data_IF_741535521867
#
_entry.id   IF_741535521867
#
_cell.length_a   1.000
_cell.length_b   1.000
_cell.length_c   1.000
_cell.angle_alpha   90.00
_cell.angle_beta   90.00
_cell.angle_gamma   90.00
#
_symmetry.space_group_name_H-M   'P 1'
#
loop_
_entity.id
_entity.type
_entity.pdbx_description
1 polymer ?
#
# COMPACT_ATOMS: atom_id res chain seq x y z
N UNK A 1 -25.93 -3.23 -2.55
CA UNK A 1 -23.81 -3.21 -2.90
C UNK A 1 -24.48 -4.25 -4.45
N UNK A 2 -23.69 -3.72 -5.80
CA UNK A 2 -24.19 -4.74 -6.89
C UNK A 2 -23.39 -5.79 -7.39
N UNK A 3 -24.29 -7.09 -7.63
CA UNK A 3 -23.25 -8.34 -7.95
C UNK A 3 -22.24 -8.19 -8.69
N UNK A 4 -22.10 -7.55 -10.01
CA UNK A 4 -20.78 -7.15 -10.66
C UNK A 4 -19.81 -6.58 -9.47
N UNK A 5 -20.41 -5.39 -8.50
CA UNK A 5 -19.25 -4.81 -7.90
C UNK A 5 -18.85 -6.30 -7.13
N UNK A 6 -19.25 -6.67 -6.54
CA UNK A 6 -19.20 -8.30 -5.51
C UNK A 6 -17.92 -8.96 -6.22
N UNK A 7 -18.41 -9.52 -7.38
CA UNK A 7 -17.55 -10.57 -8.41
C UNK A 7 -16.00 -10.10 -8.68
N UNK A 8 -16.05 -8.56 -9.09
CA UNK A 8 -15.32 -7.92 -9.53
C UNK A 8 -13.77 -7.56 -7.91
N UNK A 9 -14.47 -7.31 -6.83
CA UNK A 9 -13.69 -7.54 -5.80
C UNK A 9 -13.24 -8.75 -5.08
N UNK A 10 -14.29 -10.09 -5.16
CA UNK A 10 -13.88 -11.41 -4.97
C UNK A 10 -12.70 -11.79 -6.02
N UNK A 11 -12.34 -11.51 -6.79
CA UNK A 11 -11.38 -11.68 -8.18
C UNK A 11 -10.61 -11.22 -7.48
N UNK A 12 -9.90 -10.02 -6.46
CA UNK A 12 -8.82 -9.67 -5.91
C UNK A 12 -8.34 -10.25 -4.45
N UNK A 13 -8.85 -10.97 -4.27
CA UNK A 13 -8.66 -11.36 -2.73
C UNK A 13 -7.98 -12.97 -3.12
N UNK A 14 -7.80 -12.92 -2.38
CA UNK A 14 -6.08 -14.64 -2.67
C UNK A 14 -7.26 -15.46 -1.32
N UNK A 15 -7.47 -16.52 -2.01
CA UNK A 15 -7.57 -17.70 -1.24
C UNK A 15 -6.70 -18.61 -1.17
N UNK A 16 -6.49 -19.57 -0.10
CA UNK A 16 -5.87 -20.50 0.32
C UNK A 16 -5.05 -21.23 -0.91
N UNK A 17 -6.04 -22.14 -1.19
CA UNK A 17 -5.67 -22.76 -2.43
C UNK A 17 -4.79 -21.97 -3.26
N UNK A 18 -5.44 -21.13 -3.85
CA UNK A 18 -4.69 -20.05 -5.31
C UNK A 18 -3.18 -19.52 -4.50
N UNK A 19 -3.37 -19.22 -3.00
CA UNK A 19 -2.26 -18.75 -2.31
C UNK A 19 -1.22 -20.19 -2.61
N UNK A 20 -1.61 -21.28 -1.87
CA UNK A 20 -0.69 -22.66 -2.16
C UNK A 20 -0.30 -23.29 -3.35
N UNK A 21 -0.86 -22.64 -4.39
CA UNK A 21 -0.51 -23.64 -5.76
C UNK A 21 0.01 -22.25 -6.82
N UNK A 22 -0.19 -20.87 -6.78
CA UNK A 22 0.44 -19.69 -7.40
C UNK A 22 1.35 -19.15 -7.19
N UNK A 23 1.84 -18.87 -5.46
CA UNK A 23 2.74 -18.23 -5.47
C UNK A 23 3.69 -18.99 -4.08
N UNK A 24 3.44 -19.91 -3.25
CA UNK A 24 4.17 -20.68 -2.53
C UNK A 24 4.87 -21.60 -3.41
N UNK A 25 4.09 -22.73 -3.67
CA UNK A 25 4.50 -24.06 -4.57
C UNK A 25 5.72 -23.84 -5.41
N UNK A 26 5.70 -22.59 -6.59
CA UNK A 26 7.13 -22.47 -7.76
C UNK A 26 7.67 -21.82 -6.77
N UNK A 27 7.65 -21.23 -5.74
CA UNK A 27 8.72 -19.83 -5.46
C UNK A 27 9.59 -20.54 -3.95
N UNK A 28 8.60 -21.40 -3.30
CA UNK A 28 9.08 -21.89 -1.98
C UNK A 28 9.72 -23.09 -2.01
N UNK A 29 10.99 -23.39 -2.10
CA UNK A 29 11.42 -25.08 -2.63
C UNK A 29 11.59 -25.28 -0.89
N UNK A 30 11.30 -26.55 -1.25
CA UNK A 30 11.52 -27.50 0.13
C UNK A 30 12.60 -26.90 1.60
N UNK A 31 13.48 -26.48 0.82
CA UNK A 31 14.62 -25.95 1.45
C UNK A 31 14.74 -25.27 2.71
N UNK A 32 13.64 -23.79 1.66
CA UNK A 32 13.88 -22.48 2.76
C UNK A 32 11.95 -22.69 3.38
N UNK A 33 11.67 -24.07 3.22
CA UNK A 33 10.18 -24.24 3.77
C UNK A 33 10.81 -25.16 5.24
N UNK A 34 11.51 -25.62 5.06
CA UNK A 34 12.34 -27.02 6.15
C UNK A 34 12.42 -25.43 6.78
N UNK A 35 13.31 -24.45 6.79
CA UNK A 35 14.35 -23.50 7.75
C UNK A 35 13.05 -23.03 8.12
N UNK A 36 11.66 -22.17 7.59
CA UNK A 36 10.94 -21.15 8.15
C UNK A 36 9.91 -22.44 9.19
N UNK A 37 9.66 -23.63 8.96
CA UNK A 37 8.92 -24.78 9.38
C UNK A 37 10.02 -25.20 10.80
N UNK A 38 11.34 -25.13 11.09
CA UNK A 38 11.80 -24.90 12.29
C UNK A 38 12.12 -23.79 12.86
N UNK A 39 11.88 -23.29 14.23
CA UNK A 39 11.94 -21.78 14.81
C UNK A 39 13.14 -21.72 14.93
N UNK A 40 14.19 -22.75 15.61
CA UNK A 40 15.39 -22.23 15.94
C UNK A 40 16.63 -22.49 14.91
N UNK A 41 16.28 -23.75 13.56
CA UNK A 41 16.54 -23.05 12.44
C UNK A 41 16.29 -21.38 11.55
N UNK A 42 15.21 -21.21 10.85
CA UNK A 42 15.26 -19.80 10.80
C UNK A 42 15.87 -19.02 11.52
N UNK A 43 15.68 -19.04 12.84
CA UNK A 43 16.60 -17.84 13.99
C UNK A 43 18.05 -17.67 13.72
N UNK A 44 18.44 -18.64 13.62
CA UNK A 44 20.44 -18.71 13.55
C UNK A 44 20.64 -18.32 12.15
N UNK A 45 19.42 -18.51 11.31
CA UNK A 45 19.64 -18.26 9.75
C UNK A 45 19.39 -16.36 9.62
N UNK A 46 18.50 -15.98 10.56
CA UNK A 46 18.47 -14.81 10.92
C UNK A 46 19.96 -14.21 11.47
N UNK A 47 20.15 -14.41 12.33
CA UNK A 47 21.50 -14.50 13.30
C UNK A 47 22.47 -13.83 12.38
N UNK A 48 22.83 -14.82 11.78
CA UNK A 48 23.91 -15.63 10.68
C UNK A 48 23.84 -14.33 9.51
N UNK A 49 22.97 -13.81 9.15
CA UNK A 49 21.98 -12.81 8.20
C UNK A 49 22.07 -11.49 9.22
N UNK A 50 22.44 -11.01 10.35
CA UNK A 50 23.04 -9.78 10.68
C UNK A 50 21.17 -9.58 11.03
N UNK A 51 20.58 -10.24 11.17
CA UNK A 51 18.85 -9.43 11.69
C UNK A 51 18.56 -10.06 13.30
N UNK A 52 18.24 -9.07 13.35
CA UNK A 52 17.52 -8.85 15.01
C UNK A 52 16.86 -10.15 15.45
N UNK A 53 17.27 -10.65 16.25
CA UNK A 53 15.87 -11.92 16.72
C UNK A 53 16.42 -12.00 18.16
N UNK A 54 15.08 -12.11 19.12
CA UNK A 54 14.81 -12.16 20.74
C UNK A 54 16.62 -13.08 21.00
N UNK A 55 17.04 -13.27 21.67
CA UNK A 55 18.36 -14.21 22.72
C UNK A 55 17.63 -15.16 22.79
N UNK A 56 18.33 -16.24 22.35
CA UNK A 56 17.87 -17.84 22.60
C UNK A 56 18.73 -18.08 24.30
N UNK A 57 18.38 -18.29 25.77
CA UNK A 57 18.91 -18.34 26.90
C UNK A 57 19.03 -19.77 26.39
N UNK A 58 18.41 -21.00 26.40
CA UNK A 58 18.47 -22.58 26.52
C UNK A 58 17.17 -23.39 25.35
N UNK A 59 17.77 -24.49 25.50
CA UNK A 59 17.43 -25.08 24.38
C UNK A 59 17.36 -26.87 25.08
N UNK A 60 15.99 -27.31 25.04
CA UNK A 60 15.96 -28.60 25.56
C UNK A 60 15.41 -29.47 24.68
N UNK A 61 15.85 -30.60 24.59
CA UNK A 61 16.21 -31.71 23.96
C UNK A 61 15.54 -33.04 24.07
N UNK A 62 15.67 -32.99 25.76
CA UNK A 62 15.68 -34.07 26.35
C UNK A 62 14.23 -34.22 27.88
N UNK A 63 13.97 -34.99 28.51
CA UNK A 63 13.36 -35.00 29.77
C UNK A 63 14.36 -34.68 30.84
N UNK A 64 15.78 -35.26 30.84
CA UNK A 64 16.80 -35.40 31.51
C UNK A 64 17.51 -33.63 31.45
N UNK A 65 17.62 -33.24 30.94
CA UNK A 65 17.89 -31.92 30.28
C UNK A 65 17.27 -30.72 30.89
N UNK A 66 15.71 -31.22 30.50
CA UNK A 66 14.84 -30.12 31.24
C UNK A 66 14.60 -30.49 32.99
N UNK A 67 15.04 -31.56 33.75
CA UNK A 67 15.57 -31.82 34.96
C UNK A 67 16.48 -31.59 35.73
N UNK A 68 17.56 -31.53 34.70
CA UNK A 68 18.62 -30.85 35.10
C UNK A 68 18.94 -29.27 35.39
N UNK A 69 18.45 -28.68 34.95
CA UNK A 69 18.00 -27.09 35.01
C UNK A 69 17.85 -26.11 36.16
N UNK A 70 19.34 -25.52 36.23
CA UNK A 70 19.09 -24.44 37.43
C UNK A 70 17.97 -23.28 37.19
N UNK A 71 16.89 -23.09 38.15
CA UNK A 71 16.00 -21.83 38.15
C UNK A 71 16.65 -20.74 38.26
N UNK A 72 17.81 -20.33 39.19
CA UNK A 72 18.61 -19.36 39.45
C UNK A 72 19.71 -19.36 38.16
N UNK A 73 19.58 -19.61 36.69
CA UNK A 73 20.41 -19.63 35.96
C UNK A 73 19.70 -18.79 34.95
N UNK A 74 17.99 -19.05 35.17
CA UNK A 74 17.04 -17.66 34.23
C UNK A 74 16.78 -16.31 34.82
N UNK A 75 16.77 -15.60 33.53
CA UNK A 75 16.39 -14.04 34.08
C UNK A 75 15.29 -13.95 34.24
N UNK A 76 15.19 -12.79 35.36
CA UNK A 76 13.83 -12.64 35.84
C UNK A 76 12.20 -12.42 34.89
N UNK A 77 13.12 -12.77 33.52
CA UNK A 77 11.43 -12.40 32.60
C UNK A 77 12.02 -13.33 31.54
N UNK A 78 11.53 -14.73 30.88
CA UNK A 78 11.61 -15.27 29.44
C UNK A 78 10.56 -15.64 29.31
N UNK A 79 10.50 -15.99 27.81
CA UNK A 79 9.42 -17.06 27.15
C UNK A 79 9.74 -18.49 26.92
N UNK A 80 8.61 -19.35 27.34
CA UNK A 80 9.36 -20.55 27.05
C UNK A 80 8.28 -21.14 26.16
N UNK A 81 8.62 -21.63 24.76
CA UNK A 81 7.78 -22.61 23.87
C UNK A 81 8.70 -23.55 22.83
N UNK A 82 7.23 -24.03 21.94
CA UNK A 82 7.53 -25.17 21.09
C UNK A 82 8.69 -25.17 20.02
N UNK A 83 9.31 -25.39 19.52
CA UNK A 83 10.15 -24.91 17.90
C UNK A 83 8.88 -25.40 16.94
N UNK A 84 8.07 -26.39 16.64
CA UNK A 84 6.70 -26.27 15.89
C UNK A 84 5.12 -26.67 16.36
N UNK A 85 5.19 -25.45 17.56
CA UNK A 85 3.64 -24.91 18.00
C UNK A 85 3.31 -24.30 16.91
N UNK A 86 1.91 -24.50 16.86
CA UNK A 86 0.96 -24.23 16.18
C UNK A 86 0.46 -23.30 16.50
N UNK A 87 -0.25 -21.52 16.01
CA UNK A 87 -0.88 -21.14 16.49
C UNK A 87 -0.28 -20.04 17.68
N UNK A 88 0.53 -19.99 18.23
CA UNK A 88 0.95 -19.71 19.29
C UNK A 88 0.67 -20.72 20.96
N UNK A 89 0.68 -21.93 20.44
CA UNK A 89 -0.10 -22.93 21.64
C UNK A 89 1.34 -24.16 22.08
N UNK A 90 1.12 -23.75 23.33
CA UNK A 90 2.89 -24.21 24.23
C UNK A 90 3.53 -23.16 24.45
N UNK A 91 3.60 -21.91 24.41
CA UNK A 91 3.93 -20.12 24.46
C UNK A 91 3.58 -20.31 26.10
N UNK A 92 4.34 -20.15 26.89
CA UNK A 92 4.75 -19.94 28.05
C UNK A 92 5.19 -18.59 28.34
N UNK A 93 4.94 -17.24 29.16
CA UNK A 93 5.45 -16.56 29.44
C UNK A 93 5.57 -15.73 30.82
N UNK A 94 7.04 -16.08 31.01
CA UNK A 94 7.58 -15.31 32.69
C UNK A 94 7.83 -14.00 32.84
N UNK A 95 7.02 -12.70 33.53
CA UNK A 95 7.30 -11.38 33.53
C UNK A 95 8.28 -11.00 34.15
N UNK A 96 8.01 -11.66 35.70
CA UNK A 96 8.69 -11.11 36.86
C UNK A 96 9.27 -12.60 38.08
N UNK A 97 10.23 -12.47 38.50
CA UNK A 97 10.10 -13.63 39.45
C UNK A 97 10.17 -12.91 40.81
N UNK A 98 9.28 -13.17 41.62
CA UNK A 98 8.60 -13.05 42.97
C UNK A 98 10.06 -13.35 43.84
N UNK A 99 10.00 -13.06 45.49
CA UNK A 99 10.52 -13.39 46.52
C UNK A 99 10.40 -14.56 46.44
N UNK A 100 9.34 -15.24 46.50
CA UNK A 100 9.21 -17.22 47.06
C UNK A 100 9.85 -17.84 45.62
N UNK A 101 10.24 -17.44 44.71
CA UNK A 101 10.87 -18.20 43.82
C UNK A 101 9.75 -18.37 42.49
N UNK A 102 8.85 -17.84 42.31
CA UNK A 102 7.33 -17.84 41.14
C UNK A 102 7.69 -17.12 40.60
N UNK A 103 7.40 -17.19 38.92
CA UNK A 103 7.27 -15.93 38.41
C UNK A 103 6.17 -15.86 37.96
N UNK A 104 5.44 -14.90 37.77
CA UNK A 104 4.05 -14.41 36.84
C UNK A 104 3.76 -14.59 35.71
N UNK A 105 2.93 -15.71 35.39
CA UNK A 105 2.49 -15.66 33.65
C UNK A 105 1.46 -13.98 33.21
N UNK A 106 1.02 -14.21 31.81
CA UNK A 106 0.27 -13.33 31.71
C UNK A 106 -1.24 -13.30 32.07
N UNK A 107 -1.75 -13.85 33.34
CA UNK A 107 -2.92 -13.96 33.68
C UNK A 107 -2.55 -13.54 35.31
N UNK A 108 -1.53 -13.03 35.39
CA UNK A 108 -0.66 -13.01 36.99
C UNK A 108 -1.19 -14.18 37.94
N UNK A 109 -1.00 -15.17 37.35
CA UNK A 109 -0.83 -17.03 38.20
C UNK A 109 0.52 -16.71 38.68
N UNK A 110 0.50 -17.10 39.45
CA UNK A 110 2.36 -17.81 40.32
C UNK A 110 2.12 -19.15 38.92
N UNK A 111 3.83 -18.83 38.46
CA UNK A 111 3.99 -20.22 38.13
C UNK A 111 5.36 -20.66 38.52
N UNK A 112 5.64 -22.04 39.36
CA UNK A 112 6.95 -22.43 39.73
C UNK A 112 7.74 -22.73 39.02
N UNK A 113 9.04 -23.00 39.62
CA UNK A 113 10.02 -24.00 38.22
C UNK A 113 9.53 -25.26 38.05
N UNK A 114 9.02 -26.21 38.77
CA UNK A 114 7.92 -27.59 38.72
C UNK A 114 6.95 -27.35 37.49
N UNK A 115 6.47 -26.23 37.43
CA UNK A 115 5.05 -26.19 36.19
C UNK A 115 5.86 -25.60 34.84
N UNK A 116 7.15 -25.31 35.09
CA UNK A 116 7.93 -25.33 33.93
C UNK A 116 8.62 -25.82 33.53
N UNK A 117 8.97 -26.58 34.09
CA UNK A 117 9.64 -27.92 33.82
C UNK A 117 8.47 -29.10 33.26
N UNK A 118 7.09 -29.17 33.97
CA UNK A 118 5.87 -29.90 33.73
C UNK A 118 5.22 -29.76 31.90
N UNK A 119 5.59 -28.22 31.58
CA UNK A 119 5.05 -27.93 30.78
C UNK A 119 6.24 -27.99 29.52
N UNK A 120 7.25 -27.74 29.90
CA UNK A 120 8.38 -28.40 29.12
C UNK A 120 8.27 -29.69 28.95
N UNK A 121 8.17 -30.47 29.30
CA UNK A 121 8.00 -31.86 29.31
C UNK A 121 6.28 -32.21 27.96
N UNK A 122 5.39 -31.15 28.84
CA UNK A 122 4.27 -31.43 27.35
C UNK A 122 4.49 -30.91 25.99
N UNK A 123 5.72 -29.95 26.14
CA UNK A 123 6.31 -29.23 24.40
C UNK A 123 7.39 -30.88 24.36
N UNK A 124 8.08 -31.96 24.71
CA UNK A 124 9.00 -32.21 24.19
C UNK A 124 7.99 -33.44 23.80
N UNK A 125 7.12 -33.67 24.68
CA UNK A 125 5.81 -35.04 24.61
C UNK A 125 4.76 -34.32 23.07
N UNK A 126 5.22 -33.48 22.60
CA UNK A 126 4.70 -32.88 21.16
C UNK A 126 3.35 -32.27 21.53
N UNK A 127 2.50 -32.51 22.92
CA UNK A 127 0.95 -31.65 23.13
C UNK A 127 1.13 -30.46 22.50
N UNK A 128 2.16 -29.61 21.73
CA UNK A 128 1.38 -28.49 21.42
C UNK A 128 1.69 -28.63 19.52
N UNK A 129 2.09 -29.27 19.10
CA UNK A 129 2.25 -29.82 17.72
C UNK A 129 0.99 -29.61 16.63
N UNK A 130 1.05 -29.34 15.54
CA UNK A 130 0.06 -29.86 14.43
C UNK A 130 0.01 -31.40 14.32
N UNK A 131 1.01 -32.32 14.56
CA UNK A 131 1.18 -33.53 14.51
C UNK A 131 1.98 -34.03 15.91
N UNK A 132 1.36 -35.02 16.46
CA UNK A 132 1.64 -35.79 17.98
C UNK A 132 3.48 -36.33 17.40
N UNK A 133 3.99 -35.67 18.15
CA UNK A 133 5.77 -35.89 17.23
C UNK A 133 6.10 -34.94 18.04
N UNK A 134 7.29 -35.59 19.00
CA UNK A 134 8.39 -35.14 19.70
C UNK A 134 9.09 -34.15 18.96
N UNK A 135 8.73 -33.13 20.30
CA UNK A 135 9.13 -31.57 19.72
C UNK A 135 11.01 -31.06 21.04
N UNK A 136 11.01 -29.63 20.34
CA UNK A 136 12.10 -29.50 20.71
C UNK A 136 11.45 -28.22 22.04
N UNK A 137 11.69 -28.07 23.18
CA UNK A 137 11.73 -26.72 24.17
C UNK A 137 12.79 -25.66 23.93
N UNK A 138 13.04 -24.72 23.91
CA UNK A 138 13.13 -23.76 24.26
C UNK A 138 13.06 -22.29 24.79
N UNK A 139 14.10 -21.89 25.67
CA UNK A 139 13.82 -20.56 26.27
C UNK A 139 14.01 -19.59 25.70
N UNK A 140 13.29 -17.90 25.66
CA UNK A 140 14.09 -16.73 24.72
C UNK A 140 13.72 -15.67 25.47
N UNK A 141 14.69 -14.73 25.31
CA UNK A 141 14.08 -13.22 26.03
C UNK A 141 12.93 -13.05 25.44
N UNK A 142 12.05 -12.23 26.68
CA UNK A 142 10.85 -11.88 26.43
C UNK A 142 10.65 -10.46 26.29
N UNK A 143 10.50 -10.18 24.77
CA UNK A 143 10.90 -8.91 24.79
C UNK A 143 9.75 -7.92 25.03
N UNK A 144 10.26 -6.64 25.12
CA UNK A 144 9.51 -5.40 25.46
C UNK A 144 9.02 -5.03 24.30
N UNK A 145 7.42 -4.30 23.84
CA UNK A 145 6.84 -3.63 23.19
C UNK A 145 7.46 -2.07 23.39
N UNK A 146 7.54 -1.27 22.21
CA UNK A 146 7.20 0.07 22.30
C UNK A 146 6.28 0.55 23.06
N UNK A 147 6.50 1.78 23.68
CA UNK A 147 5.34 2.74 24.59
C UNK A 147 4.43 2.83 23.47
N UNK A 148 4.54 3.13 22.38
CA UNK A 148 3.34 3.66 21.45
C UNK A 148 2.14 2.41 20.90
N UNK A 149 2.47 1.48 21.61
CA UNK A 149 1.18 -0.29 21.34
C UNK A 149 0.78 0.67 23.10
N UNK A 150 1.31 0.93 24.12
CA UNK A 150 0.87 0.49 25.54
C UNK A 150 -0.62 0.96 25.64
N UNK A 151 -1.38 1.72 24.81
CA UNK A 151 -2.29 2.11 24.88
C UNK A 151 -3.60 0.99 24.45
N UNK A 152 -2.94 0.09 23.30
CA UNK A 152 -3.99 -0.24 22.66
C UNK A 152 -3.78 -2.28 22.85
N UNK A 153 -2.59 -2.32 23.61
CA UNK A 153 -1.90 -3.53 24.08
C UNK A 153 -1.96 -4.17 25.33
N UNK A 154 -3.14 -5.23 25.30
CA UNK A 154 -3.56 -5.74 26.86
C UNK A 154 -2.49 -6.94 26.97
N UNK A 155 -1.70 -6.70 27.92
CA UNK A 155 -0.10 -7.56 28.33
C UNK A 155 0.70 -8.00 26.92
N UNK A 156 0.97 -8.98 26.76
CA UNK A 156 2.24 -9.33 25.72
C UNK A 156 2.87 -8.50 24.93
N UNK A 157 2.89 -9.11 23.76
CA UNK A 157 3.99 -7.67 22.74
C UNK A 157 3.01 -8.30 21.83
N UNK A 158 2.75 -6.81 21.17
CA UNK A 158 2.09 -7.23 19.81
C UNK A 158 3.39 -7.07 18.45
N UNK A 159 2.84 -7.51 17.59
CA UNK A 159 4.03 -7.69 16.33
C UNK A 159 3.02 -7.29 15.00
N UNK A 160 4.16 -6.92 13.99
CA UNK A 160 3.74 -6.50 13.12
C UNK A 160 4.03 -7.35 11.84
N UNK A 161 2.84 -7.96 11.40
CA UNK A 161 3.53 -8.87 10.12
C UNK A 161 3.20 -7.77 8.97
N UNK A 162 4.58 -8.81 8.14
CA UNK A 162 5.16 -8.65 7.14
C UNK A 162 4.22 -9.20 5.76
N UNK A 163 3.55 -9.12 4.66
CA UNK A 163 3.50 -10.42 3.91
C UNK A 163 4.73 -9.70 2.61
N UNK A 164 5.50 -10.87 2.10
CA UNK A 164 6.67 -10.43 1.18
C UNK A 164 6.80 -10.95 0.23
N UNK A 165 6.66 -10.72 -0.97
CA UNK A 165 6.64 -11.47 -1.88
C UNK A 165 7.87 -10.64 -3.18
N UNK A 166 8.49 -12.16 -3.92
CA UNK A 166 9.63 -11.20 -4.67
C UNK A 166 10.64 -9.93 -4.57
N UNK A 167 10.83 -10.16 -3.14
CA UNK A 167 11.73 -8.98 -2.47
C UNK A 167 11.01 -7.57 -2.24
N UNK A 168 9.34 -7.67 -2.49
CA UNK A 168 8.80 -6.64 -2.33
C UNK A 168 7.70 -7.12 -1.47
N UNK A 169 7.20 -6.15 -0.22
CA UNK A 169 6.42 -6.00 0.76
C UNK A 169 5.15 -5.52 0.27
N UNK A 170 4.06 -6.61 0.19
CA UNK A 170 2.44 -6.02 -0.04
C UNK A 170 1.80 -6.04 0.88
N UNK A 171 1.54 -6.31 1.83
CA UNK A 171 0.68 -5.88 2.90
C UNK A 171 1.26 -5.93 4.39
N UNK A 172 0.99 -5.20 5.41
CA UNK A 172 1.27 -5.08 6.34
C UNK A 172 -0.20 -5.65 7.73
N UNK A 173 -0.19 -5.75 8.30
CA UNK A 173 -1.08 -5.57 9.61
C UNK A 173 -0.09 -5.63 11.14
N UNK A 174 -0.47 -4.85 11.90
CA UNK A 174 -0.44 -4.81 13.58
C UNK A 174 -1.00 -5.87 14.24
N UNK A 175 -0.80 -6.67 14.97
CA UNK A 175 -1.49 -7.93 15.80
C UNK A 175 -1.59 -7.14 17.29
N UNK A 176 -2.19 -7.45 17.47
CA UNK A 176 -2.77 -6.83 19.16
C UNK A 176 -3.34 -7.71 19.72
N UNK A 177 -2.50 -7.93 21.23
CA UNK A 177 -2.97 -8.84 22.03
C UNK A 177 -4.41 -8.24 22.38
N UNK A 178 -5.45 -8.72 23.22
CA UNK A 178 -6.64 -8.72 23.83
C UNK A 178 -7.16 -9.39 24.98
N UNK A 179 -7.38 -9.12 26.19
CA UNK A 179 -8.22 -9.80 27.32
C UNK A 179 -8.62 -11.21 26.73
N UNK A 180 -9.72 -11.52 25.78
CA UNK A 180 -9.96 -12.42 25.23
C UNK A 180 -8.97 -13.59 24.74
N UNK A 181 -8.13 -12.83 24.51
CA UNK A 181 -6.44 -13.40 23.56
C UNK A 181 -5.57 -14.05 24.55
N UNK A 182 -5.96 -14.20 26.08
CA UNK A 182 -5.00 -13.99 27.17
C UNK A 182 -3.68 -13.17 26.82
N UNK A 183 -3.85 -12.45 26.44
CA UNK A 183 -2.23 -11.31 26.31
C UNK A 183 -1.72 -11.88 24.59
N UNK A 184 -2.09 -13.06 23.71
CA UNK A 184 -1.73 -13.36 22.78
C UNK A 184 -1.95 -12.48 21.18
N UNK A 185 -1.24 -11.90 20.93
CA UNK A 185 -1.14 -11.24 18.88
C UNK A 185 -1.47 -12.28 18.28
N UNK A 186 -2.72 -13.11 18.52
CA UNK A 186 -3.53 -14.41 18.03
C UNK A 186 -4.83 -13.47 17.38
N UNK A 187 -5.18 -13.71 16.26
CA UNK A 187 -6.33 -13.20 15.84
C UNK A 187 -7.39 -14.91 15.88
N UNK A 188 -6.76 -15.15 16.40
CA UNK A 188 -7.70 -16.74 16.34
C UNK A 188 -8.31 -17.03 17.94
N UNK A 189 -7.21 -16.38 18.24
CA UNK A 189 -7.73 -16.72 19.87
C UNK A 189 -8.62 -15.30 20.48
N UNK A 190 -9.04 -14.47 19.67
CA UNK A 190 -9.56 -12.65 19.76
C UNK A 190 -8.47 -12.08 19.83
N UNK A 191 -7.50 -11.95 18.99
CA UNK A 191 -6.69 -10.64 19.51
C UNK A 191 -7.08 -10.11 18.24
N UNK A 192 -6.79 -8.69 18.18
CA UNK A 192 -7.09 -7.53 17.07
C UNK A 192 -6.04 -7.64 15.81
N UNK A 193 -6.57 -7.05 14.71
CA UNK A 193 -5.66 -7.12 13.44
C UNK A 193 -6.06 -5.91 12.90
N UNK A 194 -5.01 -4.69 12.76
CA UNK A 194 -4.87 -3.59 12.79
C UNK A 194 -3.85 -3.81 11.24
N UNK A 195 -4.85 -3.25 9.84
CA UNK A 195 -4.08 -2.78 8.68
C UNK A 195 -3.31 -1.46 9.06
N UNK A 196 -2.22 -1.57 8.27
CA UNK A 196 -1.51 -0.45 8.20
C UNK A 196 -0.97 -0.39 6.49
N UNK A 197 -1.03 1.19 6.17
CA UNK A 197 -0.81 1.66 4.71
C UNK A 197 0.87 1.60 4.46
N UNK A 198 0.96 1.05 3.59
CA UNK A 198 2.94 0.47 3.30
C UNK A 198 3.33 1.73 3.31
N UNK A 199 2.72 2.54 2.47
CA UNK A 199 3.75 4.19 2.22
C UNK A 199 3.56 4.72 3.26
N UNK A 200 2.71 5.11 4.09
CA UNK A 200 2.93 5.59 5.34
C UNK A 200 3.51 4.98 6.54
N UNK A 201 3.11 3.42 6.91
CA UNK A 201 3.19 2.95 8.12
C UNK A 201 2.25 3.28 8.60
N UNK A 202 1.28 3.92 8.57
CA UNK A 202 -0.15 4.52 9.22
C UNK A 202 -1.28 3.31 9.63
N UNK A 203 -1.58 2.83 10.19
CA UNK A 203 -2.77 2.11 10.90
C UNK A 203 -4.14 2.46 10.33
N UNK A 204 -4.89 1.68 9.94
CA UNK A 204 -6.02 1.87 9.02
C UNK A 204 -7.17 1.38 9.68
N UNK A 205 -7.77 0.05 9.35
CA UNK A 205 -8.68 -0.98 9.58
C UNK A 205 -8.76 -1.56 10.77
N UNK A 206 -9.57 -1.60 11.66
CA UNK A 206 -9.17 -2.88 13.18
C UNK A 206 -10.36 -3.74 12.38
N UNK A 207 -9.96 -5.04 12.89
CA UNK A 207 -10.56 -6.46 12.81
C UNK A 207 -10.30 -7.11 13.63
N UNK A 208 -11.57 -8.22 14.53
CA UNK A 208 -11.73 -8.98 15.41
C UNK A 208 -12.85 -10.21 14.51
N UNK A 209 -11.83 -11.29 14.96
CA UNK A 209 -12.26 -12.84 14.53
C UNK A 209 -13.03 -12.26 12.63
N UNK A 210 -12.21 -11.55 12.29
CA UNK A 210 -12.77 -11.63 10.51
C UNK A 210 -13.41 -10.10 10.30
N UNK A 211 -14.00 -9.73 11.80
CA UNK A 211 -15.35 -8.50 11.69
C UNK A 211 -14.72 -7.04 11.53
N UNK A 212 -14.90 -6.29 10.84
CA UNK A 212 -14.52 -4.76 11.44
C UNK A 212 -15.43 -4.33 12.83
N UNK A 213 -14.02 -4.03 13.18
CA UNK A 213 -14.68 -3.09 14.80
C UNK A 213 -13.94 -1.75 14.84
N UNK A 214 -15.19 -0.87 15.60
CA UNK A 214 -14.79 0.31 15.53
C UNK A 214 -13.47 1.00 15.23
N UNK A 215 -12.81 1.63 14.26
CA UNK A 215 -11.64 1.95 13.73
C UNK A 215 -10.78 3.10 14.41
N UNK A 216 -11.77 3.80 14.76
CA UNK A 216 -11.13 5.07 15.48
C UNK A 216 -10.41 5.52 16.51
N UNK A 217 -10.28 4.08 17.64
CA UNK A 217 -9.18 3.87 18.70
C UNK A 217 -7.85 3.11 17.96
N UNK A 218 -8.00 2.29 16.60
CA UNK A 218 -6.97 1.95 16.43
C UNK A 218 -6.33 2.52 15.63
N UNK A 219 -7.31 3.62 14.09
CA UNK A 219 -6.61 4.35 13.02
C UNK A 219 -5.62 5.57 13.64
N UNK A 220 -4.78 5.58 12.55
CA UNK A 220 -3.52 7.17 12.90
C UNK A 220 -2.37 6.37 13.76
N UNK A 221 -2.47 5.11 14.12
CA UNK A 221 -0.90 4.68 15.19
C UNK A 221 0.01 4.88 14.05
N UNK A 222 1.25 5.71 13.95
CA UNK A 222 2.26 5.48 13.15
C UNK A 222 3.22 4.64 13.25
N UNK A 223 3.90 3.67 12.45
CA UNK A 223 4.64 2.65 12.87
C UNK A 223 6.13 3.50 12.84
N UNK A 224 6.90 3.67 14.15
CA UNK A 224 8.19 4.56 13.41
C UNK A 224 9.35 3.60 12.88
N UNK A 225 9.87 4.15 12.68
CA UNK A 225 11.29 3.85 11.52
C UNK A 225 10.52 2.53 10.45
N UNK A 226 9.71 2.73 9.72
CA UNK A 226 8.73 1.92 9.10
C UNK A 226 9.62 1.20 8.03
N UNK A 227 10.70 2.27 7.11
CA UNK A 227 10.91 1.17 6.06
C UNK A 227 12.52 0.98 7.01
N UNK A 228 12.92 0.70 7.73
CA UNK A 228 13.47 -0.31 8.35
C UNK A 228 13.02 -1.64 8.58
N UNK A 229 12.03 -1.20 9.08
CA UNK A 229 10.56 -2.67 9.43
C UNK A 229 10.69 -3.35 8.23
N UNK A 230 10.36 -2.43 6.83
CA UNK A 230 10.39 -3.17 5.62
C UNK A 230 11.29 -3.82 4.97
N UNK A 231 12.51 -3.15 5.30
CA UNK A 231 13.70 -3.86 4.81
C UNK A 231 14.28 -4.85 5.63
N UNK A 232 13.82 -4.81 7.12
CA UNK A 232 14.19 -6.17 8.15
C UNK A 232 13.55 -7.50 7.30
N UNK A 233 12.27 -6.96 6.86
CA UNK A 233 11.13 -8.09 6.41
C UNK A 233 11.84 -8.59 4.94
N UNK A 234 12.24 -7.87 4.54
CA UNK A 234 12.74 -8.32 2.90
C UNK A 234 14.22 -9.12 2.72
N UNK A 235 15.28 -8.59 4.26
CA UNK A 235 16.05 -9.31 4.44
C UNK A 235 15.98 -10.43 5.16
N UNK A 236 14.74 -11.03 6.32
CA UNK A 236 14.28 -11.95 6.33
C UNK A 236 13.97 -13.13 5.50
N UNK A 237 12.71 -12.36 4.29
CA UNK A 237 12.87 -13.60 3.52
C UNK A 237 14.12 -13.75 2.60
N UNK A 238 15.05 -13.40 1.93
CA UNK A 238 16.03 -13.58 1.74
C UNK A 238 16.82 -14.62 2.16
N UNK A 239 17.17 -14.41 3.35
CA UNK A 239 18.18 -15.01 4.52
C UNK A 239 17.38 -16.58 4.39
N UNK A 240 15.66 -16.64 4.81
CA UNK A 240 14.99 -18.10 4.98
C UNK A 240 14.87 -18.54 3.54
N UNK A 241 15.64 -17.51 1.88
CA UNK A 241 15.08 -18.29 0.64
C UNK A 241 13.73 -18.44 0.79
N UNK A 242 12.76 -17.61 0.81
CA UNK A 242 11.29 -17.98 0.30
C UNK A 242 11.09 -16.69 -0.95
N UNK A 243 10.17 -17.03 -1.55
CA UNK A 243 9.38 -16.19 -2.35
C UNK A 243 8.63 -15.58 -1.89
N UNK A 244 8.00 -16.27 -0.81
CA UNK A 244 6.59 -15.83 -0.39
C UNK A 244 6.53 -15.75 0.98
N UNK A 245 6.27 -14.96 2.18
CA UNK A 245 6.65 -15.54 3.46
C UNK A 245 5.96 -14.36 4.14
N UNK A 246 4.95 -14.67 5.35
CA UNK A 246 5.19 -13.77 6.17
C UNK A 246 5.90 -13.63 7.62
N UNK A 247 6.60 -11.88 7.67
CA UNK A 247 7.34 -12.05 8.64
C UNK A 247 7.00 -11.25 9.91
N UNK A 248 7.33 -11.96 10.80
CA UNK A 248 6.20 -11.20 12.06
C UNK A 248 7.50 -10.60 12.93
N UNK A 249 7.13 -9.44 12.93
CA UNK A 249 8.50 -8.61 13.73
C UNK A 249 7.55 -7.68 15.17
N UNK A 250 8.42 -7.94 15.87
CA UNK A 250 8.48 -7.15 17.21
C UNK A 250 9.04 -5.64 17.06
N UNK A 251 8.26 -4.47 17.37
CA UNK A 251 9.06 -3.44 17.33
C UNK A 251 9.77 -3.52 18.53
N UNK A 252 11.12 -3.16 19.19
CA UNK A 252 11.48 -3.12 20.81
C UNK A 252 11.53 -2.45 21.15
N UNK A 253 11.55 -1.78 22.64
CA UNK A 253 11.67 -0.78 23.19
C UNK A 253 13.35 -0.51 22.71
N UNK A 254 13.59 -1.69 23.33
CA UNK A 254 15.11 -1.06 23.32
C UNK A 254 16.39 -1.94 22.10
N UNK A 255 15.69 -2.28 21.23
CA UNK A 255 16.06 -2.98 20.12
C UNK A 255 16.14 -2.29 18.76
N UNK A 256 14.90 -1.46 18.54
CA UNK A 256 13.94 -1.24 17.55
C UNK A 256 13.24 -2.83 16.57
N UNK A 257 13.57 -2.58 15.85
CA UNK A 257 12.70 -4.04 14.89
C UNK A 257 13.42 -5.32 15.12
N UNK A 258 12.46 -6.17 15.26
CA UNK A 258 13.10 -7.96 15.97
C UNK A 258 12.01 -8.97 14.78
N UNK A 259 12.92 -10.01 14.26
CA UNK A 259 12.08 -10.84 13.36
C UNK A 259 11.46 -11.67 14.75
N UNK A 260 10.39 -12.19 15.32
CA UNK A 260 9.83 -12.82 16.07
C UNK A 260 9.83 -14.22 15.12
N UNK A 261 9.62 -14.54 13.96
CA UNK A 261 8.91 -15.58 13.00
C UNK A 261 8.87 -15.01 11.89
N UNK A 262 9.57 -16.25 11.02
CA UNK A 262 9.36 -16.14 9.11
C UNK A 262 8.12 -17.44 9.27
N UNK A 263 6.93 -17.59 8.67
CA UNK A 263 5.68 -18.46 8.20
C UNK A 263 6.48 -18.29 6.65
N UNK A 264 6.11 -19.49 6.17
CA UNK A 264 6.27 -20.20 4.80
C UNK A 264 4.88 -20.16 4.00
N UNK A 265 3.56 -20.13 5.13
CA UNK A 265 2.56 -20.45 4.74
C UNK A 265 1.33 -19.19 5.74
N UNK A 266 1.78 -17.69 5.68
CA UNK A 266 0.90 -17.25 6.02
C UNK A 266 -0.44 -17.16 5.88
N UNK A 267 -1.19 -16.54 7.41
CA UNK A 267 -2.37 -16.88 7.20
C UNK A 267 -2.99 -15.36 6.66
N UNK A 268 -4.13 -15.17 5.84
CA UNK A 268 -5.20 -14.61 4.73
C UNK A 268 -5.48 -13.55 5.07
N UNK A 269 -5.74 -13.40 6.65
CA UNK A 269 -6.85 -12.33 7.63
C UNK A 269 -6.27 -11.20 7.30
N UNK A 270 -5.04 -10.91 6.79
CA UNK A 270 -4.52 -9.61 6.78
C UNK A 270 -5.08 -8.55 5.70
N UNK A 271 -5.62 -9.32 4.49
CA UNK A 271 -6.73 -9.11 3.96
C UNK A 271 -8.38 -8.42 4.29
N UNK A 272 -8.76 -8.95 5.62
CA UNK A 272 -10.03 -8.13 5.62
C UNK A 272 -9.42 -7.02 6.86
N UNK A 273 -7.91 -7.01 7.02
CA UNK A 273 -7.42 -5.82 7.95
C UNK A 273 -6.84 -4.91 7.29
N UNK A 274 -6.78 -5.12 5.70
CA UNK A 274 -6.99 -3.66 4.79
C UNK A 274 -7.78 -3.49 4.19
N UNK A 275 -8.78 -4.35 4.55
CA UNK A 275 -9.76 -4.24 3.20
C UNK A 275 -9.52 -4.74 2.09
N UNK A 276 -8.77 -4.97 1.50
CA UNK A 276 -8.20 -5.15 0.18
C UNK A 276 -7.57 -6.29 0.13
N UNK A 277 -7.69 -6.52 -1.10
CA UNK A 277 -7.46 -7.98 -2.21
C UNK A 277 -5.98 -8.07 -2.25
N UNK A 278 -5.61 -9.36 -1.25
CA UNK A 278 -3.62 -9.57 -1.89
C UNK A 278 -3.39 -10.50 -3.19
N UNK A 279 -4.25 -10.86 -3.84
CA UNK A 279 -4.54 -11.80 -5.51
C UNK A 279 -3.63 -10.53 -5.77
N UNK A 280 -4.58 -9.24 -6.09
CA UNK A 280 -4.14 -8.30 -7.23
C UNK A 280 -3.27 -7.50 -6.91
N UNK A 281 -2.36 -7.51 -5.85
CA UNK A 281 -1.10 -6.75 -5.25
C UNK A 281 -0.13 -7.95 -5.40
N UNK A 282 0.12 -9.24 -5.74
CA UNK A 282 0.79 -9.99 -5.49
C UNK A 282 1.01 -10.26 -6.99
N UNK A 283 -0.01 -9.98 -7.82
CA UNK A 283 0.00 -9.78 -9.51
C UNK A 283 0.59 -9.01 -9.83
N UNK A 284 0.47 -7.53 -9.30
CA UNK A 284 1.22 -6.58 -9.94
C UNK A 284 2.98 -6.13 -10.00
N UNK A 285 3.33 -7.07 -9.00
CA UNK A 285 4.55 -7.41 -8.69
C UNK A 285 5.73 -8.75 -9.70
N UNK A 286 4.47 -9.49 -9.32
CA UNK A 286 4.57 -11.03 -10.17
C UNK A 286 5.82 -10.68 -11.52
N UNK A 287 7.16 -11.30 -11.47
CA UNK A 287 7.66 -10.90 -12.65
C UNK A 287 8.84 -9.73 -12.57
N UNK A 288 8.68 -8.93 -11.74
CA UNK A 288 9.27 -7.71 -11.56
C UNK A 288 10.59 -7.99 -11.26
N UNK A 289 11.69 -7.37 -11.91
CA UNK A 289 13.04 -8.01 -11.14
C UNK A 289 13.14 -6.62 -10.18
N UNK A 290 14.07 -7.59 -9.31
CA UNK A 290 13.97 -6.66 -7.88
C UNK A 290 15.12 -6.87 -7.22
N UNK A 291 16.36 -6.18 -7.57
CA UNK A 291 17.72 -6.34 -7.47
C UNK A 291 18.13 -5.79 -5.71
N UNK A 292 17.47 -4.68 -5.25
CA UNK A 292 17.68 -4.44 -3.70
C UNK A 292 16.59 -4.26 -2.79
N UNK A 293 17.09 -4.13 -1.58
CA UNK A 293 15.85 -3.85 -0.42
C UNK A 293 15.38 -2.51 -0.82
N UNK A 294 16.09 -1.50 -1.04
CA UNK A 294 15.48 -0.33 -1.41
C UNK A 294 14.19 0.30 -2.23
N UNK A 295 14.96 -0.82 -3.32
CA UNK A 295 14.33 -0.86 -4.80
C UNK A 295 12.33 -1.59 -4.25
N UNK A 296 12.86 -2.28 -3.45
CA UNK A 296 11.78 -3.35 -3.42
C UNK A 296 10.92 -2.53 -2.70
N UNK A 297 11.21 -1.92 -1.54
CA UNK A 297 10.39 -0.59 -0.77
C UNK A 297 9.91 -0.19 -1.37
N UNK A 298 10.55 0.99 -2.43
CA UNK A 298 9.85 2.02 -3.47
C UNK A 298 9.24 1.54 -4.66
N UNK A 299 8.84 -0.18 -4.79
CA UNK A 299 7.83 -0.52 -5.81
C UNK A 299 6.84 -0.97 -5.00
N UNK A 300 6.99 -1.59 -3.33
CA UNK A 300 5.70 -2.01 -2.64
C UNK A 300 5.42 -0.06 -2.49
N UNK A 301 6.08 0.56 -1.80
CA UNK A 301 5.33 1.97 -1.74
C UNK A 301 4.82 2.96 -2.79
N UNK A 302 4.98 2.60 -3.95
CA UNK A 302 4.75 3.66 -5.12
C UNK A 302 3.88 2.57 -5.96
N UNK A 303 3.35 0.85 -5.62
CA UNK A 303 2.23 0.23 -6.50
C UNK A 303 1.00 -0.18 -5.29
N UNK A 304 1.44 -0.15 -4.19
CA UNK A 304 0.51 -0.14 -3.48
C UNK A 304 0.23 1.47 -1.99
N UNK A 305 1.05 2.10 -1.96
CA UNK A 305 0.31 3.40 -1.41
C UNK A 305 -0.60 4.17 -1.67
N UNK A 306 -1.73 4.68 -1.01
CA UNK A 306 -2.20 5.58 -1.22
C UNK A 306 -3.53 4.98 -1.61
N UNK A 307 -4.06 4.17 -0.67
CA UNK A 307 -5.48 4.07 -0.43
C UNK A 307 -6.15 4.96 0.00
N UNK A 308 -6.71 6.29 -0.62
CA UNK A 308 -7.64 7.14 -0.67
C UNK A 308 -7.59 7.62 -2.23
N UNK A 309 -9.25 7.29 -2.75
CA UNK A 309 -9.25 7.30 -3.78
C UNK A 309 -8.47 8.72 -4.85
N UNK A 310 -7.37 8.85 -5.31
CA UNK A 310 -6.86 9.99 -5.96
C UNK A 310 -6.45 9.30 -7.13
N UNK A 311 -7.01 8.93 -8.43
CA UNK A 311 -6.96 9.29 -9.77
C UNK A 311 -5.30 8.72 -9.82
N UNK A 312 -5.10 7.45 -9.84
CA UNK A 312 -3.28 7.62 -10.84
C UNK A 312 -2.76 8.69 -11.65
N UNK A 313 -1.81 8.71 -10.47
CA UNK A 313 -0.72 9.44 -10.97
C UNK A 313 0.49 8.33 -11.06
N UNK A 314 0.19 8.43 -12.33
CA UNK A 314 1.40 7.72 -12.67
C UNK A 314 2.51 8.44 -13.31
N UNK A 315 3.40 8.61 -12.58
CA UNK A 315 4.64 9.65 -12.77
C UNK A 315 5.62 8.70 -13.22
N UNK A 316 6.59 9.01 -14.64
CA UNK A 316 7.72 8.55 -14.47
C UNK A 316 8.35 9.80 -14.81
N UNK A 317 10.09 10.08 -14.01
CA UNK A 317 10.86 10.58 -14.00
C UNK A 317 10.28 12.37 -14.06
N UNK A 318 9.52 12.45 -13.11
CA UNK A 318 8.36 13.26 -12.57
C UNK A 318 7.44 13.94 -13.54
N UNK A 319 7.05 13.57 -14.68
CA UNK A 319 6.19 13.72 -15.40
C UNK A 319 5.06 12.68 -15.58
N UNK A 320 3.77 12.90 -15.33
CA UNK A 320 2.66 12.65 -15.33
C UNK A 320 2.26 11.85 -16.70
N UNK A 321 1.47 10.69 -16.73
CA UNK A 321 1.28 9.95 -17.81
C UNK A 321 -0.38 10.51 -17.98
N UNK A 322 -0.39 10.59 -19.15
CA UNK A 322 -1.58 10.97 -19.59
C UNK A 322 -2.14 9.37 -20.96
N UNK A 323 -3.61 9.52 -20.80
CA UNK A 323 -3.79 8.50 -22.44
C UNK A 323 -4.49 9.07 -23.42
N UNK A 324 -4.36 8.68 -24.36
CA UNK A 324 -5.22 9.08 -25.25
C UNK A 324 -6.14 10.53 -25.63
N UNK A 325 -6.90 10.18 -24.32
CA UNK A 325 -8.28 10.52 -23.67
C UNK A 325 -7.79 10.95 -22.42
N UNK A 326 -8.25 12.43 -21.53
CA UNK A 326 -8.26 12.07 -20.24
C UNK A 326 -9.70 12.88 -19.59
N UNK A 327 -10.42 13.10 -19.17
CA UNK A 327 -10.93 14.28 -17.98
C UNK A 327 -9.89 15.27 -17.21
N UNK A 328 -10.09 16.11 -17.78
CA UNK A 328 -9.90 17.39 -17.55
C UNK A 328 -10.99 18.47 -16.94
N UNK A 329 -10.76 19.46 -15.86
CA UNK A 329 -11.43 20.44 -14.75
C UNK A 329 -11.17 21.67 -15.11
N UNK A 330 -12.15 21.74 -16.19
CA UNK A 330 -11.86 23.12 -16.47
C UNK A 330 -12.34 24.38 -15.19
N UNK A 331 -11.62 25.81 -15.17
CA UNK A 331 -11.75 26.18 -14.29
C UNK A 331 -13.12 27.69 -15.10
N UNK A 332 -14.14 27.77 -14.48
CA UNK A 332 -15.20 28.92 -14.42
C UNK A 332 -14.39 30.06 -14.56
N UNK A 333 -14.26 30.89 -15.30
CA UNK A 333 -13.57 32.97 -15.34
C UNK A 333 -13.98 32.97 -14.39
N UNK A 334 -15.30 32.96 -13.82
CA UNK A 334 -15.22 34.14 -12.30
C UNK A 334 -15.16 33.64 -11.16
N UNK A 335 -15.32 32.27 -11.10
CA UNK A 335 -15.03 31.44 -10.03
C UNK A 335 -14.40 29.87 -10.55
N UNK A 336 -13.13 30.06 -9.75
CA UNK A 336 -12.22 28.92 -9.92
C UNK A 336 -12.78 27.56 -8.98
N UNK A 337 -13.80 27.91 -7.93
CA UNK A 337 -14.36 26.74 -7.28
C UNK A 337 -15.28 25.97 -8.38
N UNK A 338 -15.48 26.80 -9.16
CA UNK A 338 -17.38 26.01 -9.92
C UNK A 338 -16.18 25.26 -11.18
N UNK A 339 -16.33 23.73 -11.31
CA UNK A 339 -15.45 23.10 -12.07
C UNK A 339 -16.41 22.20 -13.42
N UNK A 340 -15.52 22.80 -14.31
CA UNK A 340 -17.02 21.78 -15.60
C UNK A 340 -15.68 20.70 -15.72
N UNK A 341 -15.79 19.38 -15.42
CA UNK A 341 -15.60 18.31 -16.12
C UNK A 341 -15.48 17.83 -17.53
N UNK A 342 -14.44 17.54 -18.19
CA UNK A 342 -14.46 17.73 -19.96
C UNK A 342 -13.57 16.10 -20.11
N UNK A 343 -13.77 15.89 -21.59
CA UNK A 343 -13.14 14.68 -21.34
C UNK A 343 -12.72 15.10 -23.19
N UNK A 344 -11.23 15.69 -22.81
CA UNK A 344 -10.28 15.52 -23.82
C UNK A 344 -9.57 14.71 -24.32
N UNK A 345 -9.35 15.45 -25.68
CA UNK A 345 -8.48 14.36 -26.49
C UNK A 345 -7.19 15.13 -26.60
N UNK A 346 -5.96 13.94 -25.92
CA UNK A 346 -4.23 14.96 -25.92
C UNK A 346 -4.24 14.50 -27.50
N UNK A 347 -3.58 15.50 -27.85
CA UNK A 347 -3.32 15.73 -29.15
C UNK A 347 -1.89 16.29 -29.84
N UNK A 348 -0.89 15.35 -29.84
CA UNK A 348 0.57 15.65 -30.14
C UNK A 348 0.51 16.55 -31.31
N UNK A 349 0.31 16.28 -32.15
CA UNK A 349 0.18 17.00 -33.82
C UNK A 349 -0.42 18.53 -33.49
N UNK A 350 -1.64 18.54 -32.41
CA UNK A 350 -1.99 20.12 -32.11
C UNK A 350 -0.72 21.18 -31.68
N UNK A 351 -0.48 22.08 -32.25
CA UNK A 351 0.55 23.10 -31.37
C UNK A 351 -0.04 23.45 -30.16
N UNK A 352 -1.85 24.12 -30.32
CA UNK A 352 -2.40 24.69 -29.05
C UNK A 352 -3.78 24.27 -28.74
N UNK A 353 -3.67 24.49 -27.52
CA UNK A 353 -4.99 23.87 -27.34
C UNK A 353 -6.30 24.48 -27.66
N UNK A 354 -7.27 23.71 -27.88
CA UNK A 354 -8.59 24.64 -28.18
C UNK A 354 -10.01 23.56 -27.55
N UNK A 355 -10.98 24.84 -27.47
CA UNK A 355 -12.57 24.42 -27.37
C UNK A 355 -13.79 25.11 -28.08
N UNK A 356 -14.46 24.11 -28.22
CA UNK A 356 -16.06 24.18 -28.41
C UNK A 356 -16.19 25.50 -27.83
N UNK A 357 -17.46 25.99 -28.68
CA UNK A 357 -18.09 27.14 -28.07
C UNK A 357 -19.25 26.86 -27.01
N UNK A 358 -19.96 25.86 -26.94
CA UNK A 358 -21.10 25.71 -26.05
C UNK A 358 -19.82 25.50 -24.86
N UNK A 359 -18.91 24.75 -25.22
CA UNK A 359 -17.78 24.22 -23.75
C UNK A 359 -17.55 25.71 -22.79
N UNK A 360 -17.10 26.35 -24.10
CA UNK A 360 -16.49 28.11 -23.70
C UNK A 360 -17.21 28.78 -23.15
N UNK A 361 -18.47 28.81 -23.48
CA UNK A 361 -20.06 29.55 -22.54
C UNK A 361 -20.15 28.59 -21.36
N UNK A 362 -19.97 27.46 -20.93
CA UNK A 362 -20.22 27.30 -20.23
C UNK A 362 -19.16 27.28 -18.64
N UNK A 363 -18.00 27.62 -19.18
CA UNK A 363 -17.10 28.37 -17.99
C UNK A 363 -16.66 29.49 -18.53
N UNK A 364 -17.78 30.79 -18.56
CA UNK A 364 -18.00 31.77 -18.28
C UNK A 364 -17.71 32.55 -19.57
N UNK A 365 -17.53 32.41 -21.09
CA UNK A 365 -17.31 32.88 -22.43
C UNK A 365 -18.44 33.35 -23.50
N UNK A 366 -19.72 32.90 -22.68
CA UNK A 366 -21.01 33.19 -23.10
C UNK A 366 -20.79 34.74 -24.18
N UNK A 367 -20.15 35.78 -23.73
CA UNK A 367 -20.40 36.95 -24.30
C UNK A 367 -19.44 37.09 -25.56
N UNK A 368 -18.16 36.11 -25.37
CA UNK A 368 -17.16 36.13 -25.91
C UNK A 368 -17.44 35.05 -27.27
N UNK A 369 -18.04 34.15 -26.89
CA UNK A 369 -18.82 33.36 -28.17
C UNK A 369 -19.76 33.82 -28.43
N UNK A 370 -20.58 34.87 -27.95
CA UNK A 370 -21.76 35.30 -28.95
C UNK A 370 -21.88 36.43 -29.55
N UNK A 371 -20.48 37.46 -29.43
CA UNK A 371 -19.87 38.19 -30.66
C UNK A 371 -18.70 37.61 -31.65
N UNK A 372 -18.17 36.67 -31.18
CA UNK A 372 -17.53 36.22 -32.45
C UNK A 372 -18.26 35.00 -33.29
N UNK A 373 -19.58 34.79 -33.16
CA UNK A 373 -20.94 33.97 -34.09
C UNK A 373 -20.87 34.81 -34.96
N UNK A 374 -20.86 36.26 -34.87
CA UNK A 374 -21.61 37.17 -35.79
C UNK A 374 -20.69 37.46 -37.24
N UNK A 375 -19.33 36.79 -36.92
CA UNK A 375 -18.22 36.83 -37.54
C UNK A 375 -18.35 35.63 -38.77
N UNK A 376 -18.97 34.40 -38.19
CA UNK A 376 -18.87 32.99 -39.13
C UNK A 376 -17.67 32.98 -39.16
N UNK A 377 -16.21 33.29 -37.97
CA UNK A 377 -15.19 32.43 -38.15
C UNK A 377 -14.25 31.17 -38.96
N UNK A 378 -15.39 29.96 -38.34
CA UNK A 378 -14.83 28.98 -38.83
C UNK A 378 -15.36 28.45 -40.30
N UNK A 379 -16.20 29.22 -41.49
CA UNK A 379 -15.81 29.27 -42.61
C UNK A 379 -14.26 29.16 -43.19
N UNK A 380 -14.19 28.26 -43.92
CA UNK A 380 -12.85 28.82 -44.96
C UNK A 380 -13.14 29.84 -45.36
N UNK A 381 -11.88 30.82 -45.73
CA UNK A 381 -11.47 32.35 -46.31
C UNK A 381 -10.47 31.66 -47.04
N UNK A 382 -9.77 32.92 -47.75
CA UNK A 382 -8.86 33.35 -48.70
C UNK A 382 -7.88 33.77 -47.26
N UNK A 383 -6.81 33.96 -47.65
CA UNK A 383 -5.87 34.57 -46.40
C UNK A 383 -5.89 36.33 -46.59
N UNK A 384 -6.28 36.93 -47.90
CA UNK A 384 -6.65 38.34 -47.93
C UNK A 384 -7.71 38.78 -47.25
N UNK A 385 -9.10 37.90 -47.37
CA UNK A 385 -10.39 38.00 -46.21
C UNK A 385 -10.29 37.84 -44.90
N UNK A 386 -8.96 36.84 -44.67
CA UNK A 386 -8.56 36.67 -43.42
C UNK A 386 -8.11 37.72 -42.33
N UNK A 387 -7.20 38.35 -42.76
CA UNK A 387 -6.65 39.51 -42.56
C UNK A 387 -7.44 40.98 -42.46
N UNK A 388 -8.04 40.97 -43.73
CA UNK A 388 -9.30 42.32 -43.38
C UNK A 388 -10.32 41.83 -42.14
N UNK A 389 -10.60 40.56 -42.05
CA UNK A 389 -11.38 40.66 -41.13
C UNK A 389 -10.82 40.64 -39.83
N UNK A 390 -9.48 39.60 -39.57
CA UNK A 390 -8.73 40.24 -38.56
C UNK A 390 -8.57 40.94 -37.53
N UNK A 391 -8.31 42.72 -38.86
CA UNK A 391 -8.30 43.85 -38.82
C UNK A 391 -9.93 44.36 -38.17
N UNK A 392 -10.51 44.22 -38.77
CA UNK A 392 -11.57 44.84 -37.93
C UNK A 392 -11.73 44.43 -36.64
N UNK A 393 -11.99 42.84 -36.63
CA UNK A 393 -12.20 42.68 -35.14
C UNK A 393 -11.27 43.37 -33.83
N UNK A 394 -10.49 43.26 -34.52
CA UNK A 394 -8.82 44.09 -33.55
C UNK A 394 -9.40 45.44 -33.30
N UNK A 395 -10.06 46.29 -33.98
CA UNK A 395 -10.46 47.77 -33.56
C UNK A 395 -11.69 47.58 -32.71
N UNK A 396 -12.33 46.21 -32.44
CA UNK A 396 -13.70 46.35 -31.60
C UNK A 396 -13.13 45.47 -30.15
N UNK A 397 -11.96 45.10 -30.21
CA UNK A 397 -11.46 43.84 -29.30
C UNK A 397 -11.61 44.84 -27.68
N UNK A 398 -11.16 46.18 -27.61
CA UNK A 398 -11.43 47.34 -26.51
C UNK A 398 -12.74 46.34 -26.07
N UNK A 399 -13.65 46.33 -26.15
CA UNK A 399 -14.86 46.12 -25.63
C UNK A 399 -15.27 44.57 -25.16
N UNK A 400 -13.73 44.01 -25.43
CA UNK A 400 -14.16 41.85 -25.11
C UNK A 400 -12.46 42.28 -25.09
N UNK A 401 -12.47 42.85 -23.45
CA UNK A 401 -10.82 42.17 -22.58
C UNK A 401 -10.32 40.95 -22.26
N UNK A 402 -11.45 40.11 -22.50
CA UNK A 402 -11.00 38.36 -22.75
C UNK A 402 -10.57 38.37 -23.97
N UNK A 403 -10.41 38.81 -24.78
CA UNK A 403 -10.15 38.14 -25.91
C UNK A 403 -8.20 38.79 -26.13
N UNK A 404 -7.84 37.68 -26.02
CA UNK A 404 -6.57 37.59 -26.28
C UNK A 404 -5.42 37.89 -27.50
N UNK A 405 -6.28 37.35 -28.30
CA UNK A 405 -5.21 37.29 -29.69
C UNK A 405 -6.49 36.94 -30.66
N UNK A 406 -6.16 37.21 -32.00
CA UNK A 406 -6.92 36.45 -32.98
C UNK A 406 -6.03 36.39 -34.09
N UNK A 407 -5.81 35.13 -34.31
CA UNK A 407 -4.69 34.16 -35.19
C UNK A 407 -5.31 34.09 -36.52
N UNK A 408 -4.37 34.07 -37.34
CA UNK A 408 -4.85 33.24 -38.89
C UNK A 408 -4.14 31.60 -38.53
N UNK A 409 -5.16 30.69 -38.96
CA UNK A 409 -4.73 29.35 -38.48
C UNK A 409 -5.15 28.89 -40.00
N UNK A 410 -3.18 28.35 -40.91
CA UNK A 410 -3.59 27.66 -41.76
C UNK A 410 -4.04 26.11 -41.99
N UNK A 411 -4.79 25.47 -42.22
CA UNK A 411 -4.66 24.04 -42.13
C UNK A 411 -4.94 23.55 -43.65
N UNK A 412 -5.10 21.97 -43.59
CA UNK A 412 -5.39 21.54 -44.85
C UNK A 412 -6.84 21.55 -45.52
N UNK A 413 -7.98 22.18 -44.59
CA UNK A 413 -9.30 22.23 -45.51
C UNK A 413 -9.10 23.66 -45.42
N UNK A 414 -8.25 24.37 -45.47
CA UNK A 414 -8.25 26.32 -45.68
C UNK A 414 -7.76 27.37 -44.53
N UNK A 415 -7.74 27.94 -44.88
CA UNK A 415 -7.53 29.07 -43.95
C UNK A 415 -8.73 29.62 -43.07
N UNK A 416 -8.48 29.80 -41.56
CA UNK A 416 -9.48 30.08 -40.87
C UNK A 416 -9.21 31.35 -40.07
N UNK A 417 -9.85 31.80 -39.34
CA UNK A 417 -9.44 32.45 -38.48
C UNK A 417 -10.13 32.35 -36.42
N UNK A 418 -9.00 32.26 -35.72
CA UNK A 418 -9.16 31.98 -34.22
C UNK A 418 -9.20 33.06 -33.17
N UNK A 419 -10.02 33.24 -32.34
CA UNK A 419 -9.87 33.89 -31.01
C UNK A 419 -9.71 33.35 -29.90
N UNK A 420 -8.60 33.52 -29.03
CA UNK A 420 -8.17 32.87 -28.10
C UNK A 420 -8.88 33.41 -27.16
N UNK A 421 -9.17 32.99 -26.01
CA UNK A 421 -9.14 33.33 -24.52
C UNK A 421 -8.79 32.87 -23.22
N UNK A 422 -8.24 33.04 -22.34
CA UNK A 422 -7.45 32.73 -21.28
C UNK A 422 -8.13 31.55 -20.42
N UNK A 423 -7.69 30.27 -20.12
CA UNK A 423 -8.63 28.99 -19.77
C UNK A 423 -7.72 28.55 -18.56
N UNK A 424 -7.94 28.46 -17.24
CA UNK A 424 -7.38 27.82 -15.76
C UNK A 424 -8.19 26.45 -16.40
N UNK A 425 -7.36 25.58 -16.63
CA UNK A 425 -7.87 23.76 -16.14
C UNK A 425 -6.80 23.15 -15.52
N UNK A 426 -7.26 22.04 -14.65
CA UNK A 426 -6.31 20.73 -13.83
C UNK A 426 -6.51 19.46 -15.07
N UNK A 427 -5.23 18.88 -15.25
CA UNK A 427 -5.26 17.70 -15.98
C UNK A 427 -4.38 16.83 -14.88
N UNK A 428 -4.65 15.84 -14.72
CA UNK A 428 -3.92 15.03 -13.11
C UNK A 428 -3.43 15.74 -12.48
N UNK A 429 -4.22 16.58 -11.69
CA UNK A 429 -3.50 17.53 -10.20
C UNK A 429 -2.75 18.63 -11.01
N UNK A 430 -2.13 18.76 -11.95
CA UNK A 430 -1.53 19.65 -12.37
C UNK A 430 -2.44 20.69 -13.02
N UNK A 431 -2.05 22.44 -12.78
CA UNK A 431 -2.81 23.30 -12.93
C UNK A 431 -1.96 23.69 -13.93
N UNK A 432 -2.54 24.37 -15.35
CA UNK A 432 -2.55 24.81 -16.66
C UNK A 432 -3.38 25.96 -16.69
N UNK A 433 -2.35 27.23 -16.84
CA UNK A 433 -3.13 28.72 -17.68
C UNK A 433 -2.73 28.29 -18.95
N UNK A 434 -3.46 29.04 -19.90
CA UNK A 434 -2.95 28.68 -21.23
C UNK A 434 -4.30 29.83 -21.77
N UNK A 435 -4.06 30.32 -23.56
CA UNK A 435 -4.54 30.87 -24.25
C UNK A 435 -5.31 30.10 -25.39
N UNK A 436 -6.66 29.24 -24.73
CA UNK A 436 -7.41 28.36 -25.81
C UNK A 436 -7.89 29.38 -26.88
N UNK A 437 -7.91 28.53 -28.42
CA UNK A 437 -8.86 28.59 -29.13
C UNK A 437 -10.51 28.44 -29.21
N UNK A 438 -10.91 29.33 -29.49
CA UNK A 438 -12.67 29.12 -29.54
C UNK A 438 -12.20 28.62 -31.44
N UNK A 439 -13.39 27.16 -31.51
CA UNK A 439 -13.79 27.02 -32.89
C UNK A 439 -15.06 25.99 -32.77
N UNK A 440 -16.02 25.93 -33.71
CA UNK A 440 -16.84 24.98 -33.90
C UNK A 440 -16.59 23.14 -33.90
N UNK A 441 -16.84 22.94 -33.38
CA UNK A 441 -16.11 21.43 -32.99
C UNK A 441 -17.38 20.41 -32.60
N UNK A 442 -18.89 21.14 -33.07
CA UNK A 442 -20.00 20.37 -33.42
C UNK A 442 -20.27 18.73 -33.78
N UNK A 443 -19.17 18.69 -35.03
CA UNK A 443 -19.20 17.56 -35.84
C UNK A 443 -17.75 16.84 -35.31
N UNK A 444 -17.23 16.54 -34.29
CA UNK A 444 -16.23 16.09 -34.02
C UNK A 444 -16.69 15.56 -32.34
N UNK A 445 -15.86 14.49 -32.22
CA UNK A 445 -15.62 13.50 -30.86
C UNK A 445 -15.73 13.86 -29.42
N UNK A 446 -14.97 15.12 -29.38
CA UNK A 446 -13.99 15.51 -28.53
C UNK A 446 -14.63 17.37 -28.24
N UNK A 447 -14.82 17.64 -27.23
CA UNK A 447 -14.87 19.28 -27.54
C UNK A 447 -13.73 20.41 -27.04
N UNK A 448 -12.49 19.67 -26.28
CA UNK A 448 -11.77 19.45 -26.18
C UNK A 448 -10.23 19.11 -27.12
N UNK A 449 -9.08 19.70 -27.25
CA UNK A 449 -7.91 19.14 -27.49
C UNK A 449 -6.82 19.81 -26.79
N UNK A 450 -6.16 19.18 -26.28
CA UNK A 450 -4.91 19.22 -25.54
C UNK A 450 -3.65 19.01 -26.70
N UNK A 451 -3.08 20.56 -26.55
CA UNK A 451 -2.05 20.52 -28.00
C UNK A 451 -0.91 20.69 -26.52
N UNK A 452 0.23 20.22 -27.60
CA UNK A 452 2.18 20.09 -27.40
C UNK A 452 2.25 20.98 -25.87
N UNK A 453 1.88 22.22 -26.52
CA UNK A 453 1.75 23.69 -25.43
C UNK A 453 1.72 23.52 -23.86
N UNK A 454 1.00 22.73 -24.07
CA UNK A 454 0.24 22.53 -22.51
C UNK A 454 0.37 21.10 -21.92
N UNK A 455 1.22 20.76 -22.63
CA UNK A 455 1.45 19.04 -21.81
C UNK A 455 3.16 18.96 -21.67
N UNK A 456 3.77 19.97 -21.26
CA UNK A 456 5.07 20.42 -20.44
C UNK A 456 4.81 19.50 -19.09
N UNK A 457 5.59 18.34 -18.93
CA UNK A 457 5.77 17.20 -18.09
C UNK A 457 4.32 16.60 -17.95
N UNK A 458 4.14 15.61 -19.31
CA UNK A 458 3.32 14.71 -19.01
C UNK A 458 3.86 13.80 -20.36
N UNK A 459 3.46 13.12 -19.86
CA UNK A 459 3.93 11.55 -21.04
C UNK A 459 3.10 11.04 -21.84
N UNK A 460 2.90 10.62 -23.30
CA UNK A 460 1.42 10.01 -23.33
C UNK A 460 1.70 8.80 -23.72
N UNK A 461 0.91 7.83 -23.50
CA UNK A 461 1.13 6.76 -23.03
C UNK A 461 0.07 6.25 -24.26
N UNK A 462 0.53 6.04 -25.79
CA UNK A 462 -0.21 5.04 -27.12
C UNK A 462 -0.72 4.53 -26.68
N UNK A 463 -2.14 3.84 -27.68
CA UNK A 463 -2.96 3.09 -27.47
C UNK A 463 -2.12 1.46 -27.31
N UNK A 464 -2.10 0.69 -26.10
CA UNK A 464 -2.06 -0.88 -26.82
C UNK A 464 -2.45 -1.14 -28.13
N UNK A 465 -2.22 -1.86 -28.86
CA UNK A 465 -2.45 -2.83 -30.23
C UNK A 465 -3.90 -3.74 -29.29
N UNK A 466 -5.00 -3.90 -29.98
CA UNK A 466 -5.74 -5.30 -28.56
C UNK A 466 -5.67 -6.41 -28.90
#
# INVERSE_FOLDING_TARGET
>A
MNIFTYAKHGRQILGMNSRNLEFIAPLNKRAGKRVADNKLIAKRVLEESGIPTPKTYHVITSLREARSLNPDEFPKSFVLKPNRGFGGSGILVAYTRRANGAWLDNDLREIFWEDIQTHSQDILDGRFGAVDVPDIAFFEERLSADRIFKPFAYRGVPDIRVIVYNRVPIMAMLRLPTPESHGRANLHLGGIGVGIEIETGMTTCAIQYGKVISSAFFSNITIPIWDELLAIAIRAQEATSLGFAGIDIVLSRQRGPVVLEVNARPGLSIQCANLTGLKERLMRVAGLPVDSHERGIHLSKSLFGGQRETKVKGTINGMSIVKVTETVYLKHKDDTQKVVPVKAKIDSGARSSSIDYDLASSVGYGDVVRYIKQFNLDAPMTEKEARELAHRIKQDIQFHPEIKEIKVVLSATGVTLRVTVPLLFELKGKRIETDVNLISREHLTYDMIIGRRDLGGFLIKPREKQ
#
